data_IF_315339027224
#
_entry.id   IF_315339027224
#
_cell.length_a   1.000
_cell.length_b   1.000
_cell.length_c   1.000
_cell.angle_alpha   90.00
_cell.angle_beta   90.00
_cell.angle_gamma   90.00
#
_symmetry.space_group_name_H-M   'P 1'
#
loop_
_entity.id
_entity.type
_entity.pdbx_description
1 polymer ?
#
# COMPACT_ATOMS: atom_id res chain seq x y z
N UNK A 1 16.46 -1.25 -14.24
CA UNK A 1 17.81 -1.20 -13.12
C UNK A 1 17.97 -2.22 -13.02
N UNK A 2 19.19 -3.29 -13.07
CA UNK A 2 20.03 -4.13 -12.39
C UNK A 2 19.85 -4.05 -10.69
N UNK A 3 19.20 -5.59 -10.31
CA UNK A 3 19.32 -5.64 -8.87
C UNK A 3 20.85 -5.48 -8.21
N UNK A 4 20.92 -4.95 -6.46
CA UNK A 4 22.38 -5.57 -6.07
C UNK A 4 21.76 -6.66 -5.78
N UNK A 5 23.41 -7.30 -5.65
CA UNK A 5 23.79 -8.48 -4.71
C UNK A 5 23.09 -8.65 -3.18
N UNK A 6 22.72 -7.66 -2.70
CA UNK A 6 22.24 -7.51 -1.65
C UNK A 6 21.87 -6.12 -1.00
N UNK A 7 20.97 -5.73 -0.43
CA UNK A 7 20.51 -5.00 0.24
C UNK A 7 20.29 -5.12 2.22
N UNK A 8 20.12 -3.93 2.19
CA UNK A 8 19.79 -3.88 4.15
C UNK A 8 18.55 -3.96 4.19
N UNK A 9 17.14 -3.62 3.19
CA UNK A 9 15.91 -4.13 3.71
C UNK A 9 15.68 -4.14 1.93
N UNK A 10 14.59 -5.78 2.16
CA UNK A 10 13.73 -5.78 0.85
C UNK A 10 12.30 -5.25 0.54
N UNK A 11 11.69 -4.98 0.45
CA UNK A 11 9.63 -4.71 0.80
C UNK A 11 9.12 -4.88 -0.71
N UNK A 12 8.31 -6.45 -0.28
CA UNK A 12 7.53 -6.90 -1.52
C UNK A 12 6.19 -6.48 -1.41
N UNK A 13 5.68 -5.33 -2.21
CA UNK A 13 4.71 -5.01 -2.64
C UNK A 13 4.86 -3.46 -2.73
N UNK A 14 4.11 -2.73 -4.06
CA UNK A 14 4.62 -1.62 -3.85
C UNK A 14 2.91 -0.80 -3.70
N UNK A 15 1.96 -1.34 -2.77
CA UNK A 15 1.03 -1.03 -2.29
C UNK A 15 0.98 0.34 -1.31
N UNK A 16 0.13 0.75 -0.58
CA UNK A 16 -0.07 1.67 0.21
C UNK A 16 1.15 1.40 1.57
N UNK A 17 0.92 0.68 1.96
CA UNK A 17 1.68 -0.23 3.12
C UNK A 17 3.58 -0.28 2.37
N UNK A 18 3.52 -0.69 1.00
CA UNK A 18 4.98 -0.45 1.28
C UNK A 18 5.56 0.96 0.76
N UNK A 19 4.74 1.78 -0.02
CA UNK A 19 5.29 3.29 -0.11
C UNK A 19 5.68 3.59 1.31
N UNK A 20 4.44 3.76 2.29
CA UNK A 20 4.85 4.63 3.47
C UNK A 20 6.00 3.70 4.18
N UNK A 21 6.08 2.65 4.19
CA UNK A 21 7.61 1.56 4.56
C UNK A 21 8.78 2.71 4.23
N UNK A 22 8.70 2.04 2.71
CA UNK A 22 9.88 3.01 1.74
C UNK A 22 10.25 4.18 2.30
N UNK A 23 8.62 4.82 2.48
CA UNK A 23 9.20 6.84 2.52
C UNK A 23 10.08 7.29 4.03
N UNK A 24 9.05 6.20 5.00
CA UNK A 24 9.63 6.22 5.93
C UNK A 24 11.41 5.91 6.39
N UNK A 25 11.65 4.73 5.84
CA UNK A 25 12.54 4.60 5.86
C UNK A 25 13.75 5.06 5.12
N UNK A 26 13.45 5.59 4.10
CA UNK A 26 14.25 6.89 3.43
C UNK A 26 14.50 7.86 3.82
N UNK A 27 13.53 8.10 5.00
CA UNK A 27 13.29 9.60 5.65
C UNK A 27 14.35 9.64 7.38
N UNK A 28 14.34 8.14 7.85
CA UNK A 28 14.31 7.89 9.15
C UNK A 28 15.99 7.42 9.11
N UNK A 29 16.46 6.68 8.10
CA UNK A 29 17.15 5.26 7.82
C UNK A 29 18.44 5.91 6.08
N UNK A 30 18.60 7.08 5.72
CA UNK A 30 18.67 7.01 4.69
C UNK A 30 20.21 6.59 4.10
N UNK A 31 21.05 5.87 4.94
CA UNK A 31 22.03 5.35 4.84
C UNK A 31 21.88 3.84 4.26
N UNK A 32 20.32 3.15 4.44
CA UNK A 32 20.13 2.07 4.25
C UNK A 32 20.27 2.02 2.88
N UNK A 33 20.11 0.80 1.99
CA UNK A 33 19.96 0.33 1.10
C UNK A 33 18.72 -0.52 0.65
N UNK A 34 17.32 0.37 0.17
CA UNK A 34 16.24 -0.31 0.37
C UNK A 34 15.78 -0.68 -0.95
N UNK A 35 15.23 -1.92 -1.53
CA UNK A 35 14.32 -2.56 -2.63
C UNK A 35 13.12 -2.84 -2.38
N UNK A 36 12.59 -2.02 -3.07
CA UNK A 36 10.71 -2.30 -3.34
C UNK A 36 10.41 -2.74 -4.54
N UNK A 37 9.89 -3.81 -4.49
CA UNK A 37 9.78 -4.88 -5.59
C UNK A 37 7.42 -5.12 -6.04
N UNK A 38 7.63 -4.42 -6.76
CA UNK A 38 5.68 -4.65 -7.09
C UNK A 38 5.72 -5.50 -8.64
N UNK A 39 4.66 -6.51 -8.57
CA UNK A 39 4.23 -7.20 -9.67
C UNK A 39 3.65 -6.68 -11.05
N UNK A 40 3.06 -5.66 -10.87
CA UNK A 40 2.16 -4.91 -11.64
C UNK A 40 2.91 -3.64 -11.91
N UNK A 41 2.79 -2.88 -13.01
CA UNK A 41 2.91 -1.59 -13.56
C UNK A 41 3.78 -0.20 -12.69
N UNK A 42 4.70 0.51 -12.97
CA UNK A 42 4.86 2.01 -12.64
C UNK A 42 2.89 2.48 -12.72
N UNK A 43 2.91 3.10 -11.67
CA UNK A 43 1.40 3.90 -11.71
C UNK A 43 1.04 4.73 -12.82
N UNK A 44 2.22 5.42 -13.79
CA UNK A 44 1.77 6.03 -14.92
C UNK A 44 1.72 4.98 -15.73
N UNK A 45 1.74 4.10 -16.03
CA UNK A 45 1.77 2.43 -17.35
C UNK A 45 0.60 2.21 -17.18
N UNK A 46 0.00 2.04 -15.68
CA UNK A 46 -0.93 1.65 -15.22
C UNK A 46 -2.44 2.00 -15.73
N UNK A 47 -2.84 1.47 -16.89
CA UNK A 47 -3.99 1.38 -18.26
C UNK A 47 -4.61 0.28 -18.39
N UNK A 48 -5.81 0.18 -18.31
CA UNK A 48 -7.16 -0.96 -17.92
C UNK A 48 -7.47 -0.93 -19.40
N UNK A 49 -7.49 -2.09 -19.67
CA UNK A 49 -8.23 -1.66 -21.58
C UNK A 49 -9.59 -1.15 -21.64
N UNK A 50 -9.91 -1.71 -20.59
CA UNK A 50 -11.69 -0.95 -20.42
C UNK A 50 -11.61 0.45 -20.66
N UNK A 51 -11.12 1.00 -19.78
CA UNK A 51 -11.21 2.32 -19.64
C UNK A 51 -10.23 3.37 -20.63
N UNK A 52 -9.46 2.35 -21.41
CA UNK A 52 -8.70 2.91 -22.50
C UNK A 52 -9.46 2.86 -23.70
N UNK A 53 -10.61 1.85 -23.73
CA UNK A 53 -11.68 1.58 -25.19
C UNK A 53 -11.59 1.05 -25.72
N UNK A 54 -10.24 -0.16 -25.24
CA UNK A 54 -9.31 -1.00 -26.05
C UNK A 54 -11.21 -2.18 -26.46
N UNK A 55 -11.47 -2.61 -25.58
CA UNK A 55 -11.82 -3.73 -25.51
C UNK A 55 -13.50 -3.09 -24.84
N UNK A 56 -14.36 -3.98 -24.94
CA UNK A 56 -15.70 -3.87 -24.14
C UNK A 56 -15.95 -4.46 -22.95
N UNK A 57 -15.61 -5.83 -22.49
CA UNK A 57 -15.43 -6.25 -21.28
C UNK A 57 -14.11 -6.78 -20.62
N UNK A 58 -14.14 -6.51 -19.71
CA UNK A 58 -12.89 -6.56 -18.71
C UNK A 58 -12.61 -8.38 -19.28
N UNK A 59 -10.89 -8.32 -19.75
CA UNK A 59 -10.73 -9.55 -19.92
C UNK A 59 -9.89 -10.42 -18.98
N UNK A 60 -9.47 -9.54 -17.73
CA UNK A 60 -8.83 -10.06 -16.60
C UNK A 60 -7.45 -10.50 -16.68
N UNK A 61 -7.21 -8.92 -16.92
CA UNK A 61 -5.35 -8.80 -17.04
C UNK A 61 -4.89 -9.73 -16.05
N UNK A 62 -3.89 -10.18 -15.72
CA UNK A 62 -2.71 -10.26 -14.69
C UNK A 62 -1.30 -10.07 -15.11
N UNK A 63 -0.85 -9.03 -14.04
CA UNK A 63 -1.58 -7.93 -13.28
C UNK A 63 -2.62 -7.26 -13.88
N UNK A 64 -3.66 -7.14 -12.84
CA UNK A 64 -5.02 -6.09 -13.05
C UNK A 64 -4.29 -4.64 -12.94
N UNK A 65 -4.44 -3.78 -14.29
CA UNK A 65 -3.67 -2.63 -14.01
C UNK A 65 -4.43 -1.14 -12.97
N UNK A 66 -5.65 -2.10 -12.46
CA UNK A 66 -6.92 -0.82 -11.76
C UNK A 66 -6.37 -1.45 -10.33
N UNK A 67 -6.18 -3.17 -9.86
CA UNK A 67 -6.27 -3.51 -8.67
C UNK A 67 -4.48 -3.65 -8.12
N UNK A 68 -3.59 -3.97 -8.97
CA UNK A 68 -2.52 -4.18 -8.86
C UNK A 68 -1.48 -3.11 -9.68
N UNK A 69 -0.11 -2.86 -8.89
CA UNK A 69 0.95 -1.94 -9.31
C UNK A 69 1.55 -0.72 -8.26
N UNK A 70 2.34 -0.17 -8.22
CA UNK A 70 2.54 1.28 -8.04
C UNK A 70 1.52 1.64 -6.92
N UNK A 71 1.54 2.02 -5.85
CA UNK A 71 0.34 3.00 -5.61
C UNK A 71 -0.67 1.43 -4.74
N UNK A 72 -1.20 0.59 -5.38
CA UNK A 72 -1.89 -0.63 -5.26
C UNK A 72 -3.24 -0.31 -5.60
N UNK A 73 -4.24 -0.89 -4.77
CA UNK A 73 -5.77 -0.50 -5.41
C UNK A 73 -6.43 0.76 -5.29
N UNK A 74 -5.76 1.49 -4.32
CA UNK A 74 -6.04 2.58 -3.88
C UNK A 74 -5.65 3.94 -4.90
N UNK A 75 -5.26 3.16 -5.70
CA UNK A 75 -4.40 4.52 -6.90
C UNK A 75 -5.31 5.18 -7.61
N UNK A 76 -6.58 4.11 -7.86
CA UNK A 76 -7.57 4.28 -8.91
C UNK A 76 -9.02 4.74 -7.57
N UNK A 77 -8.85 5.03 -7.06
CA UNK A 77 -10.33 5.40 -5.89
C UNK A 77 -10.18 6.33 -5.55
N UNK A 78 -11.53 6.65 -5.24
CA UNK A 78 -12.01 8.38 -4.85
C UNK A 78 -11.66 9.14 -3.48
N UNK A 79 -10.10 8.19 -3.14
CA UNK A 79 -9.10 8.74 -2.18
C UNK A 79 -9.85 9.28 -0.68
N UNK A 80 -10.62 8.22 -0.17
CA UNK A 80 -10.84 8.78 1.30
C UNK A 80 -9.96 8.08 2.08
N UNK A 81 -9.99 9.37 3.22
CA UNK A 81 -9.20 8.69 4.51
C UNK A 81 -9.83 8.69 5.52
N UNK A 82 -10.05 8.16 5.97
CA UNK A 82 -10.34 8.35 7.86
C UNK A 82 -9.20 8.41 8.61
N UNK A 83 -9.56 9.50 9.46
CA UNK A 83 -8.97 9.84 10.56
C UNK A 83 -9.73 9.76 11.77
N UNK A 84 -9.32 8.04 12.28
CA UNK A 84 -10.25 7.70 13.53
C UNK A 84 -9.71 6.41 13.47
N UNK A 85 -10.00 6.39 14.95
CA UNK A 85 -9.74 4.72 15.17
C UNK A 85 -11.13 3.89 15.58
N UNK A 86 -12.32 4.73 15.23
CA UNK A 86 -13.47 4.08 15.80
C UNK A 86 -13.85 2.94 14.80
N UNK A 87 -13.24 2.85 13.15
CA UNK A 87 -13.61 1.83 12.49
C UNK A 87 -12.35 2.30 11.23
N UNK A 88 -12.21 0.84 10.23
CA UNK A 88 -11.54 0.75 9.63
C UNK A 88 -9.71 0.16 9.74
N UNK A 89 -10.46 -0.88 10.87
CA UNK A 89 -9.02 -1.95 11.43
C UNK A 89 -8.83 -2.32 12.91
N UNK A 90 -8.00 -3.44 13.36
CA UNK A 90 -8.13 -3.49 14.27
C UNK A 90 -6.94 -3.54 14.53
N UNK A 91 -6.08 -2.24 14.51
CA UNK A 91 -5.20 -2.36 15.20
C UNK A 91 -5.42 -1.70 16.76
N UNK A 92 -6.23 -1.35 17.30
CA UNK A 92 -6.24 -0.83 18.82
C UNK A 92 -6.35 -2.04 19.53
N UNK A 93 -6.51 -3.50 18.98
CA UNK A 93 -6.37 -4.42 19.37
C UNK A 93 -5.14 -4.75 20.00
N UNK A 94 -4.09 -4.10 19.25
CA UNK A 94 -2.33 -4.52 19.59
C UNK A 94 -2.08 -2.88 20.08
N UNK A 95 -2.33 -1.65 19.61
CA UNK A 95 -1.52 -1.12 20.90
C UNK A 95 -2.80 0.01 21.23
N UNK A 96 -1.93 0.79 22.11
CA UNK A 96 -3.28 1.97 22.58
C UNK A 96 -3.67 2.96 21.37
N UNK A 97 -4.69 3.56 21.64
CA UNK A 97 -5.66 4.19 20.47
C UNK A 97 -4.81 5.90 20.80
N UNK A 98 -4.50 6.04 21.33
CA UNK A 98 -3.79 7.25 20.99
C UNK A 98 -2.59 7.33 19.91
N UNK A 99 -2.22 5.49 20.28
CA UNK A 99 -1.03 5.74 19.54
C UNK A 99 -1.41 5.27 17.79
N UNK A 100 -2.49 4.45 17.86
CA UNK A 100 -2.57 4.52 16.29
C UNK A 100 -3.18 5.53 16.09
N UNK A 101 -4.03 6.43 16.44
CA UNK A 101 -4.29 7.91 15.53
C UNK A 101 -2.72 8.65 15.32
N UNK A 102 -2.29 8.66 16.37
CA UNK A 102 -0.60 9.45 15.81
C UNK A 102 -0.06 8.89 14.41
N UNK A 103 -0.27 7.67 14.37
CA UNK A 103 0.01 6.71 12.95
C UNK A 103 -0.60 7.03 11.82
N UNK A 104 -1.77 7.49 12.10
CA UNK A 104 -2.70 7.86 11.08
C UNK A 104 -2.50 8.96 10.91
N UNK A 105 -2.53 10.22 11.92
CA UNK A 105 -2.21 11.32 11.50
C UNK A 105 -0.99 11.80 10.60
N UNK A 106 0.29 10.72 10.81
CA UNK A 106 1.90 10.59 10.51
C UNK A 106 1.46 10.40 8.96
N UNK A 107 0.87 9.59 8.89
CA UNK A 107 0.32 8.64 7.42
C UNK A 107 -0.16 9.88 6.77
N UNK A 108 -1.41 10.51 6.75
CA UNK A 108 -2.10 11.93 6.62
C UNK A 108 -1.40 13.04 6.14
N UNK A 109 -0.20 13.37 7.20
CA UNK A 109 1.08 14.18 7.17
C UNK A 109 1.98 13.95 5.97
N UNK A 110 2.31 12.72 5.55
CA UNK A 110 2.85 12.32 4.14
C UNK A 110 2.14 12.45 2.97
N UNK A 111 1.22 11.71 3.35
CA UNK A 111 -0.32 12.17 1.82
C UNK A 111 -0.10 14.06 1.38
N UNK A 112 -0.34 14.43 3.01
CA UNK A 112 -0.31 16.40 2.59
C UNK A 112 1.06 16.71 1.75
N UNK A 113 2.37 16.09 2.45
CA UNK A 113 3.56 16.65 1.80
C UNK A 113 3.17 16.33 0.15
N UNK A 114 2.84 15.50 0.09
CA UNK A 114 2.83 14.79 -1.47
C UNK A 114 1.68 15.70 -2.51
N UNK A 115 0.81 16.52 -1.68
CA UNK A 115 -0.11 17.22 -2.59
C UNK A 115 -2.12 16.83 -2.24
N UNK A 116 -2.02 15.71 -1.16
CA UNK A 116 -3.27 15.52 -0.45
C UNK A 116 -4.15 16.80 0.19
N UNK A 117 -5.00 17.30 0.25
CA UNK A 117 -5.72 18.25 0.69
C UNK A 117 -5.76 18.02 2.32
N UNK A 118 -5.54 19.26 3.28
CA UNK A 118 -5.84 19.74 4.34
C UNK A 118 -6.81 19.79 4.84
N UNK A 119 -7.91 19.61 3.84
CA UNK A 119 -9.96 20.02 4.46
C UNK A 119 -10.05 18.65 4.73
N UNK A 120 -10.69 18.47 5.90
CA UNK A 120 -11.03 17.47 6.52
C UNK A 120 -12.78 17.68 6.93
N UNK A 121 -13.71 16.37 6.78
CA UNK A 121 -14.95 16.93 6.81
C UNK A 121 -15.38 16.00 8.09
N UNK A 122 -15.73 16.39 9.23
CA UNK A 122 -16.28 15.85 10.18
C UNK A 122 -18.34 15.75 10.82
N UNK A 123 -18.48 15.48 10.87
CA UNK A 123 -19.79 15.42 11.51
C UNK A 123 -20.06 16.90 12.20
N UNK A 124 -21.44 17.74 12.18
CA UNK A 124 -21.51 18.30 12.92
C UNK A 124 -23.10 18.10 13.91
N UNK A 125 -23.07 18.89 14.70
CA UNK A 125 -23.81 18.77 16.31
C UNK A 125 -25.14 18.63 15.99
N UNK A 126 -25.72 19.06 15.09
CA UNK A 126 -26.91 19.65 14.35
C UNK A 126 -27.01 18.27 13.35
N UNK A 127 -26.37 17.69 12.38
CA UNK A 127 -26.76 16.36 12.23
C UNK A 127 -26.46 15.42 12.86
N UNK A 128 -25.86 15.42 13.74
CA UNK A 128 -26.16 14.01 14.54
C UNK A 128 -27.30 13.88 15.29
N UNK A 129 -27.90 15.22 15.83
CA UNK A 129 -29.50 15.46 16.45
C UNK A 129 -30.37 14.93 15.44
N UNK A 130 -30.36 15.16 14.32
CA UNK A 130 -30.87 14.93 13.68
C UNK A 130 -31.34 13.80 13.26
N UNK A 131 -29.86 12.75 12.75
CA UNK A 131 -29.32 11.14 12.53
C UNK A 131 -30.66 10.21 14.01
N UNK A 132 -30.12 10.99 15.32
CA UNK A 132 -30.70 9.96 16.44
C UNK A 132 -32.68 10.19 16.52
N UNK A 133 -32.96 11.71 15.74
CA UNK A 133 -34.42 11.45 16.08
C UNK A 133 -34.82 10.41 15.05
N UNK A 134 -33.88 10.14 14.03
CA UNK A 134 -34.65 8.77 12.86
C UNK A 134 -34.05 7.75 13.33
N UNK A 135 -33.63 7.27 14.31
CA UNK A 135 -33.16 5.98 15.09
C UNK A 135 -31.25 5.70 14.53
N UNK A 136 -30.69 6.65 13.87
CA UNK A 136 -29.45 6.72 12.77
C UNK A 136 -28.37 7.03 14.05
N UNK A 137 -27.14 6.31 14.06
CA UNK A 137 -26.17 6.68 15.28
C UNK A 137 -24.74 7.25 13.66
N UNK A 138 -24.28 8.40 13.70
CA UNK A 138 -23.69 8.83 12.92
C UNK A 138 -22.31 8.71 13.53
N UNK A 139 -21.55 8.31 12.86
CA UNK A 139 -20.06 7.95 13.09
C UNK A 139 -18.77 9.04 13.63
N UNK A 140 -18.23 9.44 14.56
CA UNK A 140 -17.32 10.28 14.95
C UNK A 140 -16.14 10.17 14.50
N UNK A 141 -15.83 10.28 13.32
CA UNK A 141 -14.49 10.48 12.43
C UNK A 141 -14.20 11.37 11.94
N UNK A 142 -13.23 11.95 11.34
CA UNK A 142 -12.35 13.34 10.45
C UNK A 142 -12.23 12.18 8.91
N UNK A 143 -13.13 13.22 7.92
CA UNK A 143 -12.89 11.94 6.97
C UNK A 143 -12.08 13.07 5.73
N UNK A 144 -11.56 12.68 4.93
CA UNK A 144 -10.28 13.48 4.02
C UNK A 144 -11.40 12.99 2.64
N UNK A 145 -11.46 13.58 1.57
CA UNK A 145 -11.80 13.03 0.15
C UNK A 145 -10.96 13.82 -0.74
N UNK A 146 -10.67 13.60 -1.59
CA UNK A 146 -9.03 14.30 -2.61
C UNK A 146 -10.10 13.97 -3.99
N UNK A 147 -10.75 13.16 -4.18
CA UNK A 147 -11.19 12.63 -5.72
C UNK A 147 -10.05 11.96 -6.50
N UNK A 148 -10.62 11.22 -7.58
CA UNK A 148 -9.69 10.27 -8.15
C UNK A 148 -8.42 10.90 -8.87
N UNK A 149 -8.65 12.32 -9.12
CA UNK A 149 -7.48 12.52 -9.87
C UNK A 149 -6.25 13.26 -8.85
N UNK A 150 -6.86 13.98 -8.31
CA UNK A 150 -5.93 14.55 -7.00
C UNK A 150 -5.37 13.05 -6.04
N UNK A 151 -5.96 11.87 -6.08
CA UNK A 151 -5.58 11.05 -5.30
C UNK A 151 -4.61 10.34 -6.09
N UNK A 152 -4.59 10.40 -7.35
CA UNK A 152 -3.88 9.58 -8.53
C UNK A 152 -2.51 10.42 -8.22
N UNK A 153 -2.06 11.69 -8.55
CA UNK A 153 -1.16 12.36 -8.47
C UNK A 153 -0.57 12.19 -7.22
N UNK A 154 -1.32 12.57 -6.10
CA UNK A 154 -0.66 12.36 -4.69
C UNK A 154 -0.02 11.32 -4.81
N UNK A 155 -0.12 10.37 -5.24
CA UNK A 155 0.44 8.86 -5.15
C UNK A 155 1.91 9.01 -5.83
N UNK A 156 1.52 9.42 -7.26
CA UNK A 156 2.67 10.14 -8.09
C UNK A 156 3.76 10.46 -7.52
N UNK A 157 3.36 11.57 -7.01
CA UNK A 157 4.11 12.38 -6.26
C UNK A 157 5.42 11.79 -5.00
N UNK A 158 4.37 10.61 -4.16
CA UNK A 158 5.40 10.03 -2.97
C UNK A 158 6.03 8.94 -3.68
N UNK A 159 5.70 8.32 -5.01
CA UNK A 159 6.58 7.40 -5.82
C UNK A 159 7.35 8.23 -6.33
N UNK A 160 7.24 9.10 -7.05
CA UNK A 160 8.46 10.37 -7.67
C UNK A 160 9.66 10.84 -6.54
N UNK A 161 9.27 11.02 -5.17
CA UNK A 161 9.90 11.36 -4.27
C UNK A 161 11.03 10.10 -3.75
N UNK A 162 10.34 9.12 -3.80
CA UNK A 162 11.56 7.93 -3.85
C UNK A 162 12.74 7.55 -4.91
N UNK A 163 12.36 7.48 -5.70
CA UNK A 163 12.73 7.22 -6.94
C UNK A 163 14.68 7.32 -6.76
N UNK A 164 14.89 8.36 -5.77
CA UNK A 164 16.62 8.72 -6.16
C UNK A 164 17.15 7.87 -4.62
N UNK A 165 15.72 7.39 -4.02
CA UNK A 165 16.36 6.80 -2.42
C UNK A 165 15.87 5.60 -2.50
N UNK A 166 15.08 4.76 -2.96
CA UNK A 166 15.16 3.47 -3.43
C UNK A 166 14.87 2.88 -3.98
N UNK A 167 15.56 1.75 -4.51
CA UNK A 167 15.83 0.84 -5.83
C UNK A 167 14.43 0.30 -6.03
N UNK A 168 13.28 0.72 -6.97
CA UNK A 168 12.02 1.03 -7.32
C UNK A 168 12.15 -0.04 -8.55
N UNK A 169 11.32 -1.68 -8.22
CA UNK A 169 11.09 -2.58 -9.30
C UNK A 169 9.80 -3.45 -9.69
N UNK A 170 8.93 -2.52 -10.70
CA UNK A 170 8.06 -2.96 -11.12
C UNK A 170 8.55 -3.54 -11.92
N UNK A 171 6.96 -4.47 -12.64
CA UNK A 171 6.88 -5.85 -13.06
C UNK A 171 7.87 -6.54 -12.68
N UNK A 172 8.12 -7.22 -11.59
CA UNK A 172 8.74 -7.84 -10.66
C UNK A 172 8.04 -8.70 -9.71
N UNK A 173 7.57 -10.06 -10.05
CA UNK A 173 7.22 -10.72 -9.50
C UNK A 173 8.14 -11.88 -8.68
N UNK A 174 8.29 -11.47 -6.61
CA UNK A 174 9.29 -11.96 -6.07
C UNK A 174 8.12 -14.15 -6.28
N UNK A 175 8.66 -14.73 -6.35
CA UNK A 175 8.61 -16.37 -6.53
C UNK A 175 8.83 -17.05 -5.31
N UNK A 176 9.92 -16.48 -4.65
CA UNK A 176 10.41 -17.27 -3.23
C UNK A 176 11.31 -16.39 -2.17
N UNK A 177 11.06 -17.07 -1.24
CA UNK A 177 11.59 -16.06 0.12
C UNK A 177 12.42 -17.02 0.91
N UNK A 178 13.44 -17.36 0.90
CA UNK A 178 14.20 -18.36 2.23
C UNK A 178 14.23 -17.40 3.41
N UNK A 179 13.76 -18.19 4.33
CA UNK A 179 13.34 -17.41 5.69
C UNK A 179 14.98 -17.24 6.87
N UNK A 180 15.17 -18.96 6.11
CA UNK A 180 17.36 -18.74 6.83
C UNK A 180 17.87 -17.59 6.45
N UNK A 181 18.04 -17.73 5.21
CA UNK A 181 19.51 -17.28 4.32
C UNK A 181 18.88 -16.03 3.75
N UNK A 182 17.53 -15.49 4.08
CA UNK A 182 16.98 -14.35 3.31
C UNK A 182 17.08 -13.81 2.08
N UNK A 183 17.20 -15.22 1.32
CA UNK A 183 17.73 -14.99 -0.42
C UNK A 183 16.51 -14.97 -0.74
N UNK A 184 16.01 -14.23 -1.53
CA UNK A 184 14.69 -13.11 -2.81
C UNK A 184 15.15 -13.92 -3.69
N UNK A 185 14.08 -14.60 -4.44
CA UNK A 185 14.10 -15.00 -6.04
C UNK A 185 12.86 -14.33 -6.33
N UNK A 186 13.02 -12.94 -7.76
CA UNK A 186 12.13 -12.48 -8.32
C UNK A 186 12.32 -12.57 -9.74
N UNK A 187 11.07 -12.47 -10.49
CA UNK A 187 11.55 -12.63 -12.08
C UNK A 187 10.85 -11.69 -12.70
N UNK A 188 11.31 -11.16 -13.67
CA UNK A 188 10.72 -9.93 -14.79
C UNK A 188 10.90 -9.92 -15.74
N UNK A 189 11.10 -8.96 -16.55
CA UNK A 189 10.82 -9.30 -18.58
C UNK A 189 12.70 -9.78 -18.40
N UNK A 190 13.32 -9.77 -17.90
CA UNK A 190 15.12 -10.11 -18.11
C UNK A 190 14.92 -11.35 -17.68
N UNK A 191 14.52 -11.88 -16.66
CA UNK A 191 14.54 -13.22 -16.13
C UNK A 191 14.47 -13.29 -14.88
N UNK A 192 14.98 -14.55 -14.00
CA UNK A 192 15.13 -14.30 -12.93
C UNK A 192 16.37 -14.00 -11.86
N UNK A 193 16.45 -12.98 -10.89
CA UNK A 193 17.22 -12.89 -10.20
C UNK A 193 17.28 -13.26 -9.07
N UNK A 194 18.17 -13.25 -8.10
CA UNK A 194 18.59 -13.75 -6.87
C UNK A 194 19.60 -12.86 -6.05
N UNK A 195 19.29 -11.98 -5.13
CA UNK A 195 19.78 -11.62 -4.34
C UNK A 195 19.50 -11.53 -2.79
N UNK A 196 20.34 -11.05 -1.64
CA UNK A 196 19.65 -11.21 0.43
C UNK A 196 19.54 -10.09 0.61
N UNK A 197 18.45 -9.88 1.61
CA UNK A 197 17.87 -8.59 1.96
C UNK A 197 18.80 -8.55 3.86
N UNK A 198 18.95 -8.14 4.71
CA UNK A 198 19.14 -8.09 5.85
C UNK A 198 17.56 -8.26 6.90
N UNK A 199 16.60 -7.37 5.74
CA UNK A 199 15.33 -7.46 6.44
C UNK A 199 14.36 -7.64 5.25
N UNK A 200 13.62 -8.46 5.33
CA UNK A 200 12.31 -8.45 4.63
C UNK A 200 11.09 -8.28 4.70
N UNK A 201 10.11 -6.99 4.34
CA UNK A 201 8.95 -6.46 4.56
C UNK A 201 7.93 -7.03 3.72
N UNK A 202 6.58 -8.52 3.99
CA UNK A 202 5.70 -8.51 3.17
C UNK A 202 5.03 -7.46 3.27
N UNK A 203 4.45 -6.19 1.92
CA UNK A 203 3.38 -5.72 2.07
C UNK A 203 2.60 -5.86 0.50
N UNK A 204 2.64 -7.44 0.25
CA UNK A 204 1.50 -8.04 -0.64
C UNK A 204 0.23 -7.80 -0.83
N UNK A 205 -0.26 -7.09 -0.13
CA UNK A 205 -1.99 -6.66 -0.07
C UNK A 205 -3.08 -7.79 -0.40
N UNK A 206 -3.89 -7.74 -0.59
CA UNK A 206 -5.13 -8.80 -0.68
C UNK A 206 -4.58 -9.48 -2.62
N UNK A 207 -4.20 -8.97 -2.99
CA UNK A 207 -3.60 -9.51 -4.57
C UNK A 207 -2.55 -11.05 -4.53
N UNK A 208 -1.48 -10.57 -3.19
CA UNK A 208 -0.16 -11.26 -2.98
C UNK A 208 -0.87 -12.50 -1.82
N UNK A 209 -1.48 -12.43 -1.13
CA UNK A 209 -2.43 -12.93 0.01
C UNK A 209 -1.77 -14.83 -0.44
N UNK A 210 -2.01 -15.15 -1.33
CA UNK A 210 -2.22 -16.47 -1.56
C UNK A 210 -0.44 -17.24 -1.23
N UNK A 211 0.43 -15.72 -2.22
CA UNK A 211 1.68 -16.30 -2.45
C UNK A 211 2.22 -16.46 -0.84
N UNK A 212 2.14 -15.16 -0.04
CA UNK A 212 2.25 -14.88 1.78
C UNK A 212 1.55 -16.11 2.56
N UNK A 213 0.27 -16.14 2.12
CA UNK A 213 -0.18 -17.71 3.50
C UNK A 213 0.63 -19.06 2.62
N UNK A 214 0.76 -18.98 1.67
CA UNK A 214 1.82 -20.45 0.94
C UNK A 214 3.18 -20.47 1.84
N UNK A 215 3.55 -19.37 1.85
CA UNK A 215 5.24 -18.94 2.06
C UNK A 215 5.22 -19.06 3.95
N UNK A 216 3.96 -18.59 4.77
CA UNK A 216 3.84 -19.05 5.66
C UNK A 216 3.47 -20.20 6.03
N UNK A 217 2.77 -21.43 5.56
CA UNK A 217 2.95 -22.47 5.34
C UNK A 217 3.61 -23.11 5.27
N UNK A 218 4.74 -22.94 4.27
CA UNK A 218 5.74 -23.67 3.96
C UNK A 218 6.89 -23.34 5.59
N UNK A 219 6.91 -22.15 6.15
CA UNK A 219 7.85 -21.82 6.76
C UNK A 219 6.89 -21.84 8.55
N UNK A 220 5.73 -22.86 8.76
CA UNK A 220 5.51 -23.36 9.45
C UNK A 220 4.93 -21.89 10.53
N UNK A 221 4.52 -21.06 10.10
CA UNK A 221 3.99 -20.18 10.91
C UNK A 221 2.47 -19.91 10.62
N UNK A 222 1.88 -20.12 11.81
CA UNK A 222 0.72 -20.65 12.13
C UNK A 222 0.01 -18.86 11.50
N UNK A 223 -1.29 -18.98 10.89
CA UNK A 223 -2.40 -17.86 10.17
C UNK A 223 -3.61 -18.34 11.15
N UNK A 224 -4.40 -17.07 11.23
CA UNK A 224 -5.82 -16.94 11.33
C UNK A 224 -6.05 -16.28 10.36
N UNK A 225 -7.36 -16.77 10.11
CA UNK A 225 -8.16 -15.24 9.50
C UNK A 225 -8.99 -14.37 10.10
N UNK A 226 -8.62 -13.48 9.26
CA UNK A 226 -9.58 -11.78 10.20
C UNK A 226 -10.99 -12.23 9.91
N UNK A 227 -11.92 -11.62 11.15
CA UNK A 227 -12.93 -11.13 11.20
C UNK A 227 -13.17 -10.62 10.01
N UNK A 228 -15.01 -10.83 9.15
CA UNK A 228 -15.50 -10.57 7.80
C UNK A 228 -16.05 -9.11 8.27
N UNK A 229 -15.70 -7.88 7.98
CA UNK A 229 -17.13 -6.78 8.36
C UNK A 229 -17.53 -6.76 7.43
#
# INVERSE_FOLDING_TARGET
MSFRSKYDIAIIGGGIGGLMTAHRLAEKAPELSICLMERGRDIRDRICPIVAGKVKKCIKCDPCAIMEGLAGAGAFSDGKYVISTEYGGWLTDFLPPETVIRYIEEADSIMVQHGATTERFQPNDELKRLCLEYDLHMQQAQVKHLGTDSNFETMGHLIDSLRDKVDIHSRTTVTDVDRETHQITACDAEGEHQFTADRIIFAVGRAGSNFFSGWCQKNGIPLRNNQVD
#
